data_IF_099387224943
#
_entry.id   IF_099387224943
#
_cell.length_a   1.000
_cell.length_b   1.000
_cell.length_c   1.000
_cell.angle_alpha   90.00
_cell.angle_beta   90.00
_cell.angle_gamma   90.00
#
_symmetry.space_group_name_H-M   'P 1'
#
loop_
_entity.id
_entity.type
_entity.pdbx_description
1 polymer ?
#
# COMPACT_ATOMS: atom_id res chain seq x y z
N UNK A 1 -2.05 -1.23 -3.20
CA UNK A 1 -3.59 -1.87 -3.60
C UNK A 1 -3.85 -0.72 -2.57
N UNK A 2 -3.73 -0.78 -1.20
CA UNK A 2 -4.16 0.35 0.00
C UNK A 2 -4.07 1.67 -0.56
N UNK A 3 -2.72 1.87 -1.08
CA UNK A 3 -2.53 3.41 -1.89
C UNK A 3 -3.37 3.72 -2.90
N UNK A 4 -4.09 3.16 -3.76
CA UNK A 4 -4.51 2.90 -5.05
C UNK A 4 -5.77 3.29 -4.66
N UNK A 5 -5.98 2.27 -3.51
CA UNK A 5 -7.58 2.49 -2.85
C UNK A 5 -7.90 3.87 -2.31
N UNK A 6 -6.98 4.27 -1.43
CA UNK A 6 -6.66 5.44 -1.13
C UNK A 6 -7.19 6.50 -1.32
N UNK A 7 -5.98 7.01 -3.25
CA UNK A 7 -6.73 7.34 -3.47
C UNK A 7 -7.85 7.52 -4.23
N UNK A 8 -8.07 6.49 -4.90
CA UNK A 8 -9.78 6.97 -5.41
C UNK A 8 -10.42 7.16 -4.52
N UNK A 9 -10.68 6.91 -3.53
CA UNK A 9 -11.26 7.96 -2.17
C UNK A 9 -11.55 9.06 -2.61
N UNK A 10 -9.97 9.54 -2.11
CA UNK A 10 -9.38 10.89 -2.04
C UNK A 10 -10.07 11.74 -3.29
N UNK A 11 -9.82 11.18 -4.21
CA UNK A 11 -10.76 12.02 -5.83
C UNK A 11 -12.13 11.92 -5.40
N UNK A 12 -12.78 10.60 -5.14
CA UNK A 12 -14.31 10.69 -5.30
C UNK A 12 -14.87 11.64 -4.13
N UNK A 13 -13.88 11.64 -2.82
CA UNK A 13 -14.54 13.34 -1.82
C UNK A 13 -14.17 14.71 -2.96
N UNK A 14 -12.75 14.45 -3.51
CA UNK A 14 -12.64 15.91 -4.32
C UNK A 14 -13.26 16.33 -5.56
N UNK A 15 -13.44 15.48 -6.17
CA UNK A 15 -14.33 15.42 -7.63
C UNK A 15 -16.05 15.54 -7.70
N UNK A 16 -16.13 14.52 -6.98
CA UNK A 16 -17.71 13.90 -6.78
C UNK A 16 -18.21 14.17 -5.56
N UNK A 17 -17.69 15.00 -4.75
CA UNK A 17 -18.31 15.42 -3.08
C UNK A 17 -18.79 14.57 -2.38
N UNK A 18 -18.52 13.03 -2.58
CA UNK A 18 -19.01 12.18 -1.95
C UNK A 18 -18.21 12.02 -0.07
N UNK A 19 -19.18 11.92 0.39
CA UNK A 19 -18.91 12.27 2.11
C UNK A 19 -18.22 11.14 2.32
N UNK A 20 -16.77 11.52 3.35
CA UNK A 20 -15.95 10.40 3.52
C UNK A 20 -16.49 9.50 4.69
N UNK A 21 -17.60 9.66 5.39
CA UNK A 21 -18.25 9.06 6.66
C UNK A 21 -18.69 8.05 5.54
N UNK A 22 -19.34 7.79 4.16
CA UNK A 22 -20.12 6.90 3.18
C UNK A 22 -18.92 6.16 2.27
N UNK A 23 -17.60 6.37 2.41
CA UNK A 23 -16.53 6.08 1.58
C UNK A 23 -15.55 5.26 2.37
N UNK A 24 -15.62 3.92 2.21
CA UNK A 24 -14.97 2.70 3.01
C UNK A 24 -14.62 1.75 1.30
N UNK A 25 -13.67 1.69 0.75
CA UNK A 25 -13.52 0.99 -0.32
C UNK A 25 -12.50 -0.69 -0.06
N UNK A 26 -13.29 -1.75 -0.64
CA UNK A 26 -12.22 -2.85 -0.53
C UNK A 26 -11.08 -3.04 -1.02
N UNK A 27 -10.01 -3.26 0.07
CA UNK A 27 -9.40 -3.53 -0.50
C UNK A 27 -8.67 -5.05 -1.13
N UNK A 28 -9.69 -5.64 -0.34
CA UNK A 28 -10.01 -7.27 -0.92
C UNK A 28 -10.41 -7.36 -2.20
N UNK A 29 -10.97 -6.61 -2.88
CA UNK A 29 -11.63 -6.85 -4.22
C UNK A 29 -10.32 -6.53 -4.92
N UNK A 30 -9.28 -5.38 -4.71
CA UNK A 30 -8.32 -4.91 -5.50
C UNK A 30 -7.48 -5.95 -5.47
N UNK A 31 -7.21 -6.46 -4.40
CA UNK A 31 -6.18 -7.89 -3.81
C UNK A 31 -6.32 -9.23 -4.67
N UNK A 32 -7.65 -9.23 -5.01
CA UNK A 32 -8.66 -10.39 -5.63
C UNK A 32 -8.30 -9.74 -7.31
N UNK A 33 -8.45 -9.07 -7.71
CA UNK A 33 -8.40 -7.89 -9.34
C UNK A 33 -6.86 -8.20 -9.66
N UNK A 34 -5.96 -8.12 -8.67
CA UNK A 34 -4.89 -8.03 -9.27
C UNK A 34 -4.15 -9.56 -9.52
N UNK A 35 -4.38 -10.51 -7.72
CA UNK A 35 -3.68 -11.48 -7.23
C UNK A 35 -4.38 -12.44 -8.43
N UNK A 36 -5.18 -12.61 -9.36
CA UNK A 36 -6.17 -13.68 -10.30
C UNK A 36 -5.51 -13.77 -11.33
N UNK A 37 -4.52 -13.04 -12.20
CA UNK A 37 -3.79 -13.26 -13.26
C UNK A 37 -2.32 -13.19 -12.08
N UNK A 38 -2.23 -14.17 -10.98
CA UNK A 38 -0.51 -13.60 -11.00
C UNK A 38 -0.46 -14.53 -9.75
N UNK A 39 0.75 -15.01 -9.37
CA UNK A 39 1.60 -16.48 -8.81
C UNK A 39 2.44 -15.48 -7.92
N UNK A 40 2.81 -14.37 -7.38
CA UNK A 40 3.52 -13.52 -6.46
C UNK A 40 2.54 -12.68 -5.84
N UNK A 41 2.96 -12.16 -4.38
CA UNK A 41 2.81 -10.90 -3.80
C UNK A 41 2.70 -9.93 -4.32
N UNK A 42 2.20 -8.62 -4.23
CA UNK A 42 2.98 -7.54 -5.20
C UNK A 42 2.11 -6.84 -5.91
N UNK A 43 2.09 -5.33 -6.37
CA UNK A 43 1.61 -4.58 -7.68
C UNK A 43 2.10 -3.32 -7.84
N UNK A 44 2.16 -2.79 -8.98
CA UNK A 44 2.21 -1.14 -9.43
C UNK A 44 1.09 -0.65 -9.22
N UNK A 45 1.09 1.02 -8.66
CA UNK A 45 0.14 1.66 -8.91
C UNK A 45 -0.01 1.87 -10.34
N UNK A 46 0.34 1.64 -11.54
CA UNK A 46 -0.09 2.14 -12.80
C UNK A 46 -0.96 1.00 -13.29
N UNK A 47 -0.90 -0.31 -12.96
CA UNK A 47 -1.51 -1.62 -12.44
C UNK A 47 -2.74 -1.58 -12.49
N UNK A 48 -2.60 -0.99 -10.80
CA UNK A 48 -3.63 -0.87 -10.42
C UNK A 48 -4.99 0.06 -10.46
N UNK A 49 -4.94 1.25 -11.06
CA UNK A 49 -5.51 2.23 -11.57
C UNK A 49 -5.68 1.62 -12.81
N UNK A 50 -5.47 1.15 -13.40
CA UNK A 50 -6.11 0.81 -14.87
C UNK A 50 -6.84 -0.68 -14.09
N UNK A 51 -6.85 -1.36 -13.34
CA UNK A 51 -7.28 -2.63 -13.22
C UNK A 51 -9.22 -1.86 -12.60
N UNK A 52 -8.62 -0.75 -11.60
CA UNK A 52 -10.42 -0.22 -11.34
C UNK A 52 -11.03 0.63 -12.02
N UNK A 53 -9.90 1.26 -13.04
CA UNK A 53 -10.96 1.90 -14.21
C UNK A 53 -11.73 0.67 -15.16
N UNK A 54 -11.07 -0.78 -15.26
CA UNK A 54 -11.86 -1.05 -16.28
C UNK A 54 -12.45 -2.58 -15.70
N UNK A 55 -12.70 -2.15 -13.83
CA UNK A 55 -13.31 -3.34 -12.88
C UNK A 55 -14.18 -3.11 -11.96
N UNK A 56 -14.03 -1.58 -11.71
CA UNK A 56 -14.53 -0.82 -10.72
C UNK A 56 -14.15 -0.92 -8.94
N UNK A 57 -14.92 -0.75 -8.34
CA UNK A 57 -14.28 -1.29 -7.27
C UNK A 57 -15.53 -1.62 -6.17
N UNK A 58 -14.96 -2.01 -5.13
CA UNK A 58 -16.66 -2.62 -4.12
C UNK A 58 -16.58 -1.65 -2.77
N UNK A 59 -17.33 -1.99 -2.03
CA UNK A 59 -17.52 -1.21 -0.59
C UNK A 59 -16.88 -2.21 0.08
N UNK A 60 -16.41 -1.98 1.07
CA UNK A 60 -15.28 -2.77 2.20
C UNK A 60 -16.67 -3.35 2.82
N UNK A 61 -17.92 -2.73 3.29
CA UNK A 61 -19.04 -3.69 3.89
C UNK A 61 -19.43 -5.05 2.96
N UNK A 62 -18.97 -4.78 1.46
CA UNK A 62 -19.31 -5.83 0.63
C UNK A 62 -18.60 -7.22 0.62
N UNK A 63 -16.97 -6.25 0.61
CA UNK A 63 -16.00 -7.76 0.58
C UNK A 63 -14.91 -7.05 1.37
N UNK A 64 -15.11 -7.16 2.78
CA UNK A 64 -13.83 -7.02 3.64
C UNK A 64 -12.64 -7.13 3.74
N UNK A 65 -11.62 -6.79 3.99
CA UNK A 65 -10.12 -6.64 3.96
C UNK A 65 -10.05 -8.07 4.48
N UNK A 66 -9.10 -8.91 4.55
CA UNK A 66 -8.59 -9.96 5.22
C UNK A 66 -7.30 -10.33 4.96
N UNK A 67 -6.88 -10.24 6.52
CA UNK A 67 -5.14 -10.03 7.36
C UNK A 67 -5.12 -10.99 7.02
N UNK A 68 -5.39 -12.26 7.16
CA UNK A 68 -4.68 -13.39 6.98
C UNK A 68 -4.31 -13.78 5.84
N UNK A 69 -3.05 -14.68 6.02
CA UNK A 69 -2.25 -14.79 4.82
C UNK A 69 -2.83 -16.52 4.72
N UNK A 70 -2.27 -17.22 3.37
CA UNK A 70 -3.01 -18.06 2.92
C UNK A 70 -1.33 -18.80 2.23
N UNK A 71 -0.09 -19.18 3.03
CA UNK A 71 1.06 -19.38 2.17
C UNK A 71 0.94 -21.20 1.14
N UNK A 72 0.46 -21.63 1.80
CA UNK A 72 0.10 -22.96 1.13
C UNK A 72 -1.08 -23.78 1.64
N UNK A 73 -1.96 -25.42 0.95
CA UNK A 73 -2.49 -25.68 1.76
C UNK A 73 -2.28 -26.83 2.45
N UNK A 74 -0.82 -26.84 3.03
CA UNK A 74 -0.13 -27.59 3.90
C UNK A 74 -0.23 -27.53 5.22
N UNK A 75 -0.63 -28.53 6.05
CA UNK A 75 -0.84 -28.06 7.47
C UNK A 75 0.28 -27.78 8.30
N UNK A 76 -0.35 -27.17 8.79
CA UNK A 76 1.02 -25.72 9.85
C UNK A 76 0.63 -24.69 9.91
N UNK A 77 -0.60 -24.10 9.28
CA UNK A 77 -0.89 -22.71 9.93
C UNK A 77 -2.35 -22.46 10.36
N UNK A 78 -2.70 -21.20 11.19
CA UNK A 78 -4.23 -21.40 11.73
C UNK A 78 -5.43 -20.97 10.80
N UNK A 79 -4.95 -20.91 9.72
CA UNK A 79 -6.41 -20.01 8.70
C UNK A 79 -6.37 -20.98 7.75
N UNK A 80 -6.06 -22.30 7.62
CA UNK A 80 -5.44 -23.14 6.87
C UNK A 80 -6.92 -24.19 6.19
N UNK A 81 -8.02 -24.05 7.14
CA UNK A 81 -9.54 -24.60 7.05
C UNK A 81 -10.18 -23.73 5.94
N UNK A 82 -10.04 -22.16 6.56
CA UNK A 82 -10.24 -21.70 5.35
C UNK A 82 -10.00 -21.23 4.06
N UNK A 83 -8.64 -21.44 4.20
CA UNK A 83 -8.01 -21.71 2.66
C UNK A 83 -8.17 -23.22 1.69
N UNK A 84 -8.43 -24.15 2.83
CA UNK A 84 -8.67 -25.03 2.40
C UNK A 84 -10.24 -25.38 2.10
N UNK A 85 -11.61 -24.46 2.25
CA UNK A 85 -12.52 -24.20 2.36
C UNK A 85 -12.95 -23.68 0.44
N UNK A 86 -11.59 -22.29 0.50
CA UNK A 86 -12.04 -21.66 -0.36
C UNK A 86 -11.18 -21.69 -1.81
N UNK A 87 -10.01 -22.17 -1.71
CA UNK A 87 -9.08 -22.87 -2.95
C UNK A 87 -8.69 -24.34 -3.12
N UNK A 88 -9.29 -24.98 -1.75
CA UNK A 88 -8.83 -26.56 -2.32
C UNK A 88 -9.32 -27.44 -2.97
N UNK A 89 -10.62 -27.09 -3.85
CA UNK A 89 -11.15 -27.43 -5.01
C UNK A 89 -9.84 -27.28 -6.14
N UNK A 90 -9.27 -26.19 -6.08
CA UNK A 90 -8.29 -26.22 -6.84
C UNK A 90 -6.97 -26.38 -7.18
N UNK A 91 -6.57 -27.53 -6.31
CA UNK A 91 -5.40 -28.47 -6.10
C UNK A 91 -4.86 -29.35 -7.14
N UNK A 92 -5.81 -29.42 -8.04
CA UNK A 92 -4.88 -30.08 -9.39
C UNK A 92 -4.74 -28.91 -10.29
N UNK A 93 -4.73 -27.95 -9.96
CA UNK A 93 -4.82 -26.93 -10.96
C UNK A 93 -3.63 -25.82 -9.90
N UNK A 94 -2.39 -25.94 -10.46
CA UNK A 94 -1.37 -25.37 -9.37
C UNK A 94 -1.31 -24.33 -9.76
N UNK A 95 -1.35 -23.58 -11.09
CA UNK A 95 -1.45 -22.00 -11.53
C UNK A 95 -2.54 -20.96 -10.36
N UNK A 96 -4.03 -21.75 -10.53
CA UNK A 96 -5.07 -20.94 -10.35
C UNK A 96 -5.07 -21.05 -8.80
N UNK A 97 -4.91 -22.64 -8.20
CA UNK A 97 -4.69 -22.30 -6.44
C UNK A 97 -3.73 -21.47 -5.76
N UNK A 98 -2.46 -21.18 -6.97
CA UNK A 98 -1.60 -20.03 -6.45
C UNK A 98 -2.33 -18.67 -6.54
N UNK A 99 -2.81 -18.89 -6.93
CA UNK A 99 -3.42 -17.45 -7.66
C UNK A 99 -4.38 -17.08 -6.29
N UNK A 100 -5.54 -18.03 -6.34
CA UNK A 100 -6.37 -17.82 -5.22
C UNK A 100 -5.94 -17.82 -4.07
N UNK A 101 -4.80 -19.07 -3.52
CA UNK A 101 -4.11 -18.34 -2.05
C UNK A 101 -3.83 -17.14 -2.07
N UNK A 102 -3.45 -16.49 -2.90
CA UNK A 102 -2.91 -14.79 -2.81
C UNK A 102 -3.92 -13.99 -3.02
N UNK A 103 -4.92 -13.84 -3.93
CA UNK A 103 -6.05 -13.48 -3.70
C UNK A 103 -7.63 -13.43 -3.09
N UNK A 104 -7.46 -14.57 -2.10
CA UNK A 104 -8.48 -14.95 -1.06
C UNK A 104 -9.89 -15.89 -1.59
N UNK A 105 -9.77 -15.90 -3.37
CA UNK A 105 -10.90 -16.33 -3.53
C UNK A 105 -10.24 -16.62 -5.16
N UNK A 106 -11.21 -18.33 -5.69
CA UNK A 106 -11.11 -18.69 -7.03
C UNK A 106 -10.89 -17.40 -8.10
N UNK A 107 -10.08 -17.40 -8.68
CA UNK A 107 -9.89 -16.36 -9.83
C UNK A 107 -10.58 -16.88 -11.03
N UNK A 108 -11.32 -18.21 -11.00
CA UNK A 108 -11.69 -18.62 -12.41
C UNK A 108 -13.00 -17.80 -12.01
N UNK A 109 -13.82 -17.51 -11.35
CA UNK A 109 -14.99 -16.85 -10.95
C UNK A 109 -15.43 -15.35 -11.59
N UNK A 110 -14.56 -14.77 -11.48
CA UNK A 110 -14.51 -13.57 -12.62
C UNK A 110 -14.60 -13.76 -13.91
N UNK A 111 -14.41 -14.23 -14.57
CA UNK A 111 -14.83 -14.92 -16.11
C UNK A 111 -15.93 -15.84 -16.46
N UNK A 112 -16.45 -16.20 -15.26
CA UNK A 112 -17.55 -17.34 -15.32
C UNK A 112 -19.02 -16.27 -15.16
N UNK A 113 -19.95 -17.60 -16.03
CA UNK A 113 -21.48 -17.06 -15.98
C UNK A 113 -22.31 -16.91 -14.66
N UNK A 114 -23.23 -16.12 -14.25
CA UNK A 114 -23.66 -15.99 -12.76
C UNK A 114 -24.41 -17.33 -12.36
N UNK A 115 -24.46 -17.93 -13.56
CA UNK A 115 -24.87 -19.41 -13.22
C UNK A 115 -24.40 -20.73 -12.72
N UNK A 116 -22.94 -19.83 -13.03
CA UNK A 116 -21.88 -21.40 -12.89
C UNK A 116 -21.37 -20.78 -11.22
N UNK A 117 -21.23 -19.48 -11.19
CA UNK A 117 -20.75 -19.15 -10.33
C UNK A 117 -22.01 -19.40 -8.87
N UNK A 118 -23.06 -19.35 -8.81
CA UNK A 118 -24.11 -19.86 -8.46
C UNK A 118 -24.16 -20.84 -7.81
N UNK A 119 -23.47 -22.15 -8.29
CA UNK A 119 -23.05 -23.48 -7.70
C UNK A 119 -21.52 -23.59 -7.03
N UNK A 120 -20.99 -22.56 -7.29
CA UNK A 120 -19.23 -22.71 -6.84
C UNK A 120 -19.44 -21.57 -5.54
N UNK A 121 -19.42 -20.23 -5.69
CA UNK A 121 -19.48 -19.08 -4.70
C UNK A 121 -20.55 -18.36 -4.72
N UNK A 122 -21.79 -18.57 -4.80
CA UNK A 122 -22.99 -17.33 -4.69
C UNK A 122 -22.37 -16.08 -4.40
N UNK A 123 -21.90 -15.75 -3.46
CA UNK A 123 -21.63 -14.60 -2.61
C UNK A 123 -20.69 -13.97 -3.48
N UNK A 124 -19.98 -14.09 -4.82
CA UNK A 124 -19.09 -13.55 -5.59
C UNK A 124 -20.03 -12.78 -6.60
N UNK A 125 -21.40 -13.65 -6.45
CA UNK A 125 -22.27 -12.37 -7.93
C UNK A 125 -23.12 -11.27 -7.03
N UNK A 126 -23.07 -10.85 -5.95
CA UNK A 126 -23.40 -9.48 -5.88
C UNK A 126 -21.97 -8.86 -5.28
N UNK A 127 -20.82 -9.03 -4.96
CA UNK A 127 -19.44 -8.25 -5.21
C UNK A 127 -19.26 -7.82 -6.66
N UNK A 128 -19.08 -8.75 -7.69
CA UNK A 128 -19.39 -8.50 -9.15
C UNK A 128 -20.24 -7.53 -9.41
N UNK A 129 -21.13 -7.35 -9.28
CA UNK A 129 -22.64 -7.00 -9.54
C UNK A 129 -21.92 -5.63 -8.99
N UNK A 130 -21.68 -5.15 -7.44
CA UNK A 130 -21.30 -4.01 -7.72
C UNK A 130 -20.17 -3.27 -7.99
N UNK A 131 -19.46 -4.04 -8.10
CA UNK A 131 -17.84 -3.44 -9.07
C UNK A 131 -18.17 -2.75 -10.15
N UNK A 132 -19.09 -3.28 -10.99
CA UNK A 132 -19.32 -3.08 -12.58
C UNK A 132 -20.39 -1.88 -12.01
N UNK A 133 -21.49 -2.14 -11.41
CA UNK A 133 -22.09 -1.19 -10.49
C UNK A 133 -21.19 0.23 -10.23
N UNK A 134 -20.38 0.12 -9.40
CA UNK A 134 -19.75 1.08 -9.19
C UNK A 134 -18.69 1.64 -9.81
N UNK A 135 -18.18 1.30 -10.81
CA UNK A 135 -17.18 1.00 -11.85
C UNK A 135 -17.90 2.38 -13.26
N UNK A 136 -19.45 2.31 -13.70
CA UNK A 136 -19.94 2.63 -14.39
C UNK A 136 -20.55 4.37 -13.56
N UNK A 137 -20.78 3.97 -12.55
CA UNK A 137 -21.72 5.15 -11.78
C UNK A 137 -20.60 6.36 -10.95
N UNK A 138 -19.30 5.98 -10.42
CA UNK A 138 -18.57 6.61 -9.89
C UNK A 138 -17.00 6.80 -10.13
N UNK A 139 -16.54 5.55 -11.11
CA UNK A 139 -14.87 5.39 -11.25
C UNK A 139 -14.76 5.79 -12.97
N UNK A 140 -15.63 5.67 -14.22
CA UNK A 140 -15.37 5.30 -15.42
C UNK A 140 -14.98 6.77 -15.88
N UNK A 141 -15.09 8.28 -15.18
CA UNK A 141 -14.86 9.46 -15.55
C UNK A 141 -13.58 9.78 -14.14
N UNK A 142 -13.05 9.03 -13.40
CA UNK A 142 -12.77 9.64 -12.14
C UNK A 142 -11.37 10.30 -12.49
N UNK A 143 -10.53 9.50 -13.44
CA UNK A 143 -9.27 9.96 -13.62
C UNK A 143 -8.87 9.55 -14.96
N UNK A 144 -8.16 10.20 -15.73
CA UNK A 144 -7.72 9.71 -16.95
C UNK A 144 -6.73 8.53 -16.85
N UNK A 145 -7.13 7.55 -18.40
CA UNK A 145 -6.29 6.67 -18.39
C UNK A 145 -5.01 6.85 -19.07
N UNK A 146 -3.77 6.81 -18.29
CA UNK A 146 -2.44 6.97 -18.43
C UNK A 146 -1.85 5.41 -18.58
N UNK A 147 -0.59 5.31 -20.26
CA UNK A 147 0.23 4.16 -19.64
C UNK A 147 1.11 4.17 -18.56
N UNK A 148 1.56 5.47 -17.66
CA UNK A 148 2.09 5.67 -16.64
C UNK A 148 1.72 6.81 -16.09
N UNK A 149 1.47 7.21 -14.38
CA UNK A 149 1.05 8.06 -13.74
C UNK A 149 2.63 8.70 -13.20
N UNK A 150 3.62 7.91 -13.57
CA UNK A 150 4.70 8.60 -13.26
C UNK A 150 5.10 10.00 -13.33
N UNK A 151 5.54 10.98 -11.99
CA UNK A 151 6.25 11.91 -12.26
C UNK A 151 7.36 12.26 -11.62
N UNK A 152 8.59 12.61 -11.69
CA UNK A 152 9.87 13.10 -11.46
C UNK A 152 10.05 14.36 -11.32
N UNK A 153 9.05 14.97 -11.30
CA UNK A 153 9.39 16.38 -11.20
C UNK A 153 9.17 17.52 -10.02
N UNK A 154 9.77 17.46 -8.85
CA UNK A 154 9.41 18.01 -7.85
C UNK A 154 9.00 19.06 -7.44
N UNK A 155 9.15 20.46 -8.44
CA UNK A 155 7.89 21.09 -8.32
C UNK A 155 6.88 20.97 -8.47
N UNK A 156 6.33 19.88 -9.59
CA UNK A 156 5.23 19.40 -9.75
C UNK A 156 4.64 18.91 -8.65
N UNK A 157 5.20 17.74 -7.99
CA UNK A 157 5.01 17.41 -6.80
C UNK A 157 4.44 18.34 -5.64
N UNK A 158 5.21 19.06 -5.39
CA UNK A 158 5.12 20.27 -4.31
C UNK A 158 4.06 20.70 -4.60
N UNK A 159 3.63 21.32 -5.89
CA UNK A 159 2.44 22.31 -6.56
C UNK A 159 1.56 21.45 -6.21
N UNK A 160 1.25 20.64 -6.54
CA UNK A 160 -0.29 19.24 -6.84
C UNK A 160 -0.26 19.20 -4.72
N UNK A 161 0.63 18.82 -4.01
CA UNK A 161 0.31 19.06 -2.47
C UNK A 161 0.04 20.37 -2.05
N UNK A 162 0.29 21.54 -2.66
CA UNK A 162 -0.21 22.64 -2.26
C UNK A 162 -1.64 22.75 -2.62
N UNK A 163 -1.90 22.87 -3.56
CA UNK A 163 -2.94 22.48 -4.50
C UNK A 163 -4.41 21.51 -3.91
N UNK A 164 -3.63 21.05 -2.62
CA UNK A 164 -4.44 19.95 -1.91
C UNK A 164 -4.90 18.80 -2.68
N UNK A 165 -4.09 17.87 -3.62
CA UNK A 165 -4.15 16.96 -3.75
C UNK A 165 -3.04 15.86 -3.74
N UNK A 166 -3.42 14.85 -3.90
CA UNK A 166 -2.56 13.68 -3.04
C UNK A 166 -1.53 13.10 -4.21
N UNK A 167 -0.51 12.63 -3.58
CA UNK A 167 0.20 11.95 -4.69
C UNK A 167 0.67 10.37 -3.81
N UNK A 168 0.93 9.35 -4.90
CA UNK A 168 1.57 7.92 -4.60
C UNK A 168 3.02 8.32 -4.40
N UNK A 169 3.70 7.94 -3.45
CA UNK A 169 5.27 7.67 -3.37
C UNK A 169 5.02 6.53 -3.75
N UNK A 170 5.98 5.26 -4.40
CA UNK A 170 6.13 4.11 -3.91
C UNK A 170 8.04 4.15 -4.14
N UNK A 171 8.75 3.47 -3.21
CA UNK A 171 9.76 3.52 -2.54
C UNK A 171 9.94 2.12 -1.85
N UNK A 172 11.32 1.83 -2.25
CA UNK A 172 11.81 0.98 -1.23
C UNK A 172 11.49 0.78 0.46
N UNK A 173 12.02 -0.09 1.24
CA UNK A 173 12.22 -0.35 2.43
C UNK A 173 13.56 0.26 3.13
N UNK A 174 13.72 0.54 3.62
CA UNK A 174 14.95 0.90 4.78
C UNK A 174 15.22 0.50 5.69
N UNK A 175 15.40 -0.69 6.70
CA UNK A 175 14.18 -1.13 7.64
C UNK A 175 15.14 -0.44 9.01
N UNK A 176 16.38 0.04 9.11
CA UNK A 176 16.41 1.07 10.11
C UNK A 176 16.27 2.47 9.98
N UNK A 177 16.37 3.12 8.54
CA UNK A 177 15.87 4.68 8.23
C UNK A 177 13.95 4.63 8.81
N UNK A 178 13.23 3.35 8.65
CA UNK A 178 12.24 3.19 8.95
C UNK A 178 12.18 3.09 10.28
N UNK A 179 12.45 2.26 11.10
CA UNK A 179 12.67 2.24 12.64
C UNK A 179 11.87 0.81 12.54
N UNK A 180 12.08 -0.24 11.80
CA UNK A 180 11.26 -1.20 11.55
C UNK A 180 11.82 -2.66 12.35
N UNK A 181 10.89 -3.65 12.96
CA UNK A 181 11.47 -4.69 13.40
C UNK A 181 12.53 -5.19 12.80
N UNK A 182 12.15 -5.61 11.57
CA UNK A 182 13.30 -5.52 10.31
C UNK A 182 14.61 -5.43 10.62
N UNK A 183 14.81 -4.15 11.34
CA UNK A 183 16.10 -3.86 11.72
C UNK A 183 16.54 -4.99 12.86
N UNK A 184 16.21 -5.14 13.43
CA UNK A 184 16.81 -6.50 14.71
C UNK A 184 16.93 -7.59 14.43
N UNK A 185 15.42 -7.83 13.41
CA UNK A 185 15.95 -9.34 12.42
C UNK A 185 16.97 -9.63 11.42
N UNK A 186 17.59 -8.47 11.34
CA UNK A 186 18.67 -8.25 9.95
C UNK A 186 20.10 -7.83 10.85
N UNK A 187 19.76 -7.45 12.09
CA UNK A 187 20.81 -7.30 12.36
C UNK A 187 21.13 -5.78 12.41
N UNK A 188 20.44 -5.26 11.28
CA UNK A 188 21.02 -3.86 11.12
C UNK A 188 21.61 -2.94 12.09
N UNK A 189 20.99 -2.28 12.43
CA UNK A 189 21.38 -1.69 13.93
C UNK A 189 20.27 -1.69 15.20
N UNK A 190 20.08 -1.28 16.62
CA UNK A 190 19.04 -1.13 17.17
C UNK A 190 18.16 -0.14 17.10
N UNK A 191 16.86 -0.24 17.04
CA UNK A 191 15.85 0.42 17.04
C UNK A 191 15.56 1.84 18.00
N UNK A 192 15.27 2.46 17.53
CA UNK A 192 14.69 3.74 17.62
C UNK A 192 13.23 3.87 17.70
N UNK A 193 12.62 2.98 18.73
CA UNK A 193 10.83 2.76 18.71
C UNK A 193 10.40 4.50 19.31
N UNK A 194 11.55 5.74 19.00
CA UNK A 194 10.41 6.33 19.49
C UNK A 194 10.40 7.46 18.31
N UNK A 195 10.90 6.80 16.86
CA UNK A 195 10.88 7.70 15.96
C UNK A 195 9.74 6.44 15.10
N UNK A 196 10.12 5.32 15.53
CA UNK A 196 8.77 4.55 14.66
C UNK A 196 7.46 4.95 15.49
N UNK A 197 7.14 5.09 16.87
CA UNK A 197 5.64 5.96 17.18
C UNK A 197 5.78 7.14 16.51
N UNK A 198 6.84 7.81 17.05
CA UNK A 198 6.36 9.54 15.73
C UNK A 198 6.26 9.20 14.29
N UNK A 199 6.43 8.12 13.61
CA UNK A 199 5.94 8.22 12.22
C UNK A 199 7.17 8.62 11.82
N UNK A 200 8.54 9.21 12.10
CA UNK A 200 9.72 9.68 11.22
C UNK A 200 10.47 8.58 10.55
N UNK A 201 10.99 8.80 9.46
CA UNK A 201 11.61 7.87 8.14
C UNK A 201 12.61 8.69 8.02
N UNK A 202 14.21 8.36 8.47
CA UNK A 202 15.17 9.04 8.35
C UNK A 202 15.83 8.60 6.75
N UNK A 203 16.96 8.94 6.14
CA UNK A 203 18.02 8.61 4.95
C UNK A 203 18.57 6.95 5.19
N UNK A 204 18.86 6.18 4.28
CA UNK A 204 20.06 5.29 4.85
C UNK A 204 21.13 5.69 4.15
N UNK A 205 21.93 6.20 5.12
CA UNK A 205 23.50 6.74 4.13
C UNK A 205 24.54 6.19 3.59
N UNK A 206 24.91 6.51 2.77
CA UNK A 206 25.92 5.91 2.38
C UNK A 206 27.31 4.96 3.45
N UNK A 207 27.70 4.05 3.18
CA UNK A 207 28.70 3.40 4.16
C UNK A 207 27.94 2.91 5.51
N UNK A 208 26.58 3.02 5.81
CA UNK A 208 25.62 2.74 6.60
C UNK A 208 25.27 1.04 6.35
N UNK A 209 25.11 -0.08 7.55
CA UNK A 209 24.96 -1.20 7.62
C UNK A 209 22.98 -1.38 6.68
N UNK A 210 22.44 -0.24 7.18
CA UNK A 210 20.93 -0.52 6.79
C UNK A 210 21.08 -0.29 5.34
N UNK A 211 21.94 0.87 4.97
CA UNK A 211 21.87 0.76 3.05
C UNK A 211 22.40 -0.43 2.75
N UNK A 212 23.37 -1.11 2.73
CA UNK A 212 23.76 -2.69 2.47
C UNK A 212 22.88 -3.45 2.56
N UNK A 213 22.12 -3.69 3.77
CA UNK A 213 21.29 -4.75 4.26
C UNK A 213 20.13 -5.02 3.55
N UNK A 214 19.65 -3.64 4.10
CA UNK A 214 18.03 -2.91 3.28
C UNK A 214 18.04 -2.94 2.01
N UNK A 215 18.86 -2.53 0.96
CA UNK A 215 19.19 -2.30 -0.46
C UNK A 215 18.93 -3.89 -0.54
N UNK A 216 19.33 -5.34 -0.16
CA UNK A 216 19.39 -6.28 -1.04
C UNK A 216 18.13 -6.94 -0.28
N UNK A 217 17.57 -6.54 1.25
CA UNK A 217 15.96 -7.47 2.00
C UNK A 217 15.25 -6.89 2.06
N UNK A 218 14.78 -5.68 1.93
CA UNK A 218 14.49 -4.44 1.76
C UNK A 218 12.75 -4.41 0.48
N UNK A 219 11.79 -4.96 0.64
CA UNK A 219 10.78 -4.92 0.52
C UNK A 219 9.96 -3.46 -0.40
N UNK A 220 9.71 -3.64 -1.49
CA UNK A 220 8.34 -2.50 -1.93
C UNK A 220 7.67 -2.08 -1.30
N UNK A 221 6.91 -0.88 -1.02
CA UNK A 221 6.03 -0.21 -0.41
C UNK A 221 5.67 1.20 -0.69
N UNK A 222 4.42 1.40 -0.52
CA UNK A 222 3.65 2.07 -0.85
C UNK A 222 2.92 3.39 -0.01
N UNK A 223 2.94 4.73 -0.23
CA UNK A 223 1.99 4.96 0.69
C UNK A 223 1.18 6.43 -0.56
N UNK A 224 0.82 6.96 0.74
CA UNK A 224 -0.25 8.40 -0.02
C UNK A 224 0.64 9.47 0.70
N UNK A 225 1.12 10.74 -0.23
CA UNK A 225 1.74 12.00 -0.20
C UNK A 225 0.88 12.71 0.29
N UNK A 226 0.50 13.63 1.55
CA UNK A 226 -1.14 14.70 1.62
C UNK A 226 -0.14 16.21 1.84
N UNK A 227 0.74 16.22 2.08
CA UNK A 227 2.08 17.54 2.37
C UNK A 227 3.15 17.22 2.30
N UNK A 228 3.90 18.44 2.61
CA UNK A 228 5.39 19.01 2.77
C UNK A 228 5.47 20.12 3.47
N UNK A 229 6.63 19.90 4.23
CA UNK A 229 7.02 21.10 4.95
C UNK A 229 9.03 21.01 4.66
N UNK A 230 9.18 22.21 3.67
CA UNK A 230 10.74 22.46 3.64
C UNK A 230 11.42 22.25 5.06
N UNK A 231 11.30 23.28 5.90
CA UNK A 231 11.74 23.59 7.07
C UNK A 231 11.79 22.31 8.53
N UNK A 232 11.45 21.39 8.04
CA UNK A 232 11.45 20.24 9.46
C UNK A 232 12.59 20.02 8.97
N UNK A 233 13.57 19.95 10.45
CA UNK A 233 15.02 18.89 9.95
C UNK A 233 14.58 17.49 10.70
N UNK A 234 14.88 16.50 10.21
CA UNK A 234 15.01 15.40 10.52
C UNK A 234 16.24 14.97 11.06
N UNK A 235 16.63 14.85 12.35
CA UNK A 235 17.75 14.07 12.82
C UNK A 235 18.10 12.56 12.80
N UNK A 236 18.68 12.10 12.95
CA UNK A 236 18.88 10.38 12.86
C UNK A 236 20.22 10.06 13.03
N UNK A 237 19.90 8.54 14.03
CA UNK A 237 21.43 7.92 14.17
C UNK A 237 21.37 6.65 13.83
N UNK A 238 22.44 6.58 12.94
CA UNK A 238 22.59 5.39 12.27
C UNK A 238 24.25 4.64 12.59
N UNK A 239 24.32 2.63 12.10
CA UNK A 239 25.25 2.20 12.83
C UNK A 239 25.73 1.93 11.28
N UNK A 240 27.20 2.58 11.21
CA UNK A 240 28.23 2.31 9.82
C UNK A 240 28.60 0.90 9.78
N UNK A 241 28.97 0.55 8.93
CA UNK A 241 29.98 -0.61 8.29
C UNK A 241 30.79 -1.39 9.22
N UNK A 242 31.62 -0.02 10.04
CA UNK A 242 32.97 -0.45 10.99
C UNK A 242 32.12 -0.59 12.54
N UNK A 243 30.76 -0.89 12.79
CA UNK A 243 30.18 -0.64 14.01
C UNK A 243 30.39 0.71 14.61
N UNK A 244 30.45 1.95 14.15
CA UNK A 244 30.86 3.04 14.54
C UNK A 244 29.47 3.48 14.26
N UNK A 245 28.53 4.41 15.35
CA UNK A 245 27.62 5.39 15.32
C UNK A 245 27.62 6.93 14.73
N UNK A 246 26.73 7.29 13.52
CA UNK A 246 27.09 8.62 13.32
C UNK A 246 25.94 9.34 13.04
N UNK A 247 25.77 10.72 13.54
CA UNK A 247 24.50 11.25 13.31
C UNK A 247 24.17 11.88 12.34
N UNK A 248 23.42 12.00 11.27
CA UNK A 248 22.69 12.74 10.19
C UNK A 248 21.79 13.73 9.99
N UNK A 249 21.48 14.81 9.56
CA UNK A 249 20.16 15.55 9.44
C UNK A 249 20.08 15.99 8.08
N UNK A 250 18.65 16.17 7.77
CA UNK A 250 18.50 16.29 6.85
C UNK A 250 17.05 17.40 6.85
N UNK A 251 17.18 18.19 6.12
CA UNK A 251 15.96 19.33 6.04
C UNK A 251 15.29 19.00 5.03
N UNK A 252 13.70 19.01 5.10
CA UNK A 252 12.81 19.03 4.19
C UNK A 252 12.60 17.61 4.49
N UNK A 253 10.09 17.58 4.60
CA UNK A 253 10.05 16.44 4.81
C UNK A 253 8.64 16.05 3.62
N UNK A 254 8.29 15.03 3.44
CA UNK A 254 7.05 14.92 3.00
C UNK A 254 6.10 14.04 4.09
N UNK A 255 5.12 14.68 4.79
CA UNK A 255 3.76 14.08 5.01
C UNK A 255 3.15 12.95 4.31
N UNK A 256 2.82 11.74 4.70
CA UNK A 256 2.39 10.75 3.79
C UNK A 256 1.19 9.66 5.13
N UNK A 257 0.24 9.51 4.62
CA UNK A 257 -0.56 8.49 4.98
C UNK A 257 -0.51 6.82 4.68
N UNK A 258 0.07 5.89 5.69
CA UNK A 258 0.34 4.92 5.73
C UNK A 258 -1.04 3.61 5.89
N UNK A 259 -0.35 2.57 5.38
CA UNK A 259 -1.16 1.50 5.01
C UNK A 259 -0.91 0.10 6.47
N UNK A 260 -0.35 0.74 7.33
CA UNK A 260 -0.49 -0.13 8.70
C UNK A 260 -1.14 -0.13 10.01
N UNK A 261 -2.32 0.86 9.44
CA UNK A 261 -2.89 1.01 11.03
C UNK A 261 -2.65 1.87 12.11
N UNK A 262 -3.07 2.08 12.89
CA UNK A 262 -2.82 3.62 13.78
C UNK A 262 -2.17 3.12 14.98
N UNK A 263 -1.92 1.58 15.63
CA UNK A 263 -1.62 1.49 16.78
C UNK A 263 0.06 1.15 16.88
N UNK A 264 0.61 1.28 15.13
CA UNK A 264 2.00 0.60 15.70
C UNK A 264 2.68 2.01 14.73
N UNK A 265 3.56 1.92 14.08
CA UNK A 265 4.23 3.32 12.97
C UNK A 265 3.44 4.15 13.22
N UNK A 266 3.39 5.92 13.53
CA UNK A 266 3.51 6.88 13.29
C UNK A 266 1.82 7.00 14.27
N UNK A 267 1.80 5.93 15.71
CA UNK A 267 1.12 6.14 16.61
C UNK A 267 0.66 7.29 17.50
N UNK A 268 1.63 8.32 17.41
CA UNK A 268 2.47 9.16 18.00
C UNK A 268 2.34 10.27 17.29
N UNK A 269 2.53 10.56 15.63
CA UNK A 269 2.46 11.42 14.94
C UNK A 269 1.81 12.57 14.99
N UNK A 270 1.89 13.91 15.19
CA UNK A 270 1.82 14.73 15.79
C UNK A 270 1.84 16.40 14.15
N UNK A 271 0.73 16.44 13.88
CA UNK A 271 1.03 17.83 13.11
C UNK A 271 0.21 19.21 13.60
N UNK A 272 1.20 20.30 13.75
CA UNK A 272 0.48 21.40 14.31
C UNK A 272 -0.05 21.20 15.65
N UNK A 273 0.43 20.49 16.57
CA UNK A 273 -0.48 19.61 17.78
C UNK A 273 -1.42 19.13 17.33
N UNK A 274 -1.74 18.78 16.40
CA UNK A 274 -3.15 17.80 16.21
C UNK A 274 -2.67 16.55 15.90
N UNK A 275 -3.38 15.24 16.39
CA UNK A 275 -2.98 13.92 16.55
C UNK A 275 -3.53 12.82 15.24
N UNK A 276 -2.47 12.66 14.33
CA UNK A 276 -2.55 11.90 13.05
C UNK A 276 -2.21 10.71 13.20
N UNK A 277 -2.95 9.47 13.71
CA UNK A 277 -2.40 8.32 14.06
C UNK A 277 -2.00 7.33 12.96
N UNK A 278 -1.09 6.95 12.37
CA UNK A 278 -1.03 5.80 11.38
C UNK A 278 -0.40 6.72 10.16
N UNK A 279 -0.45 8.25 10.24
CA UNK A 279 0.09 8.57 9.74
C UNK A 279 2.49 8.93 10.12
N UNK A 280 2.98 9.81 8.95
CA UNK A 280 4.37 9.70 8.96
C UNK A 280 5.04 11.06 7.88
N UNK A 281 6.35 11.34 8.54
CA UNK A 281 6.82 12.34 7.83
C UNK A 281 8.25 11.37 7.11
N UNK A 282 9.09 11.82 6.19
CA UNK A 282 9.63 10.65 5.07
C UNK A 282 10.87 12.28 4.87
N UNK A 283 11.97 12.07 4.97
CA UNK A 283 13.05 13.13 4.30
C UNK A 283 12.73 13.11 2.69
N UNK A 284 12.80 14.59 2.50
CA UNK A 284 12.52 14.45 1.04
C UNK A 284 13.45 13.89 0.57
N UNK A 285 15.06 13.68 0.90
CA UNK A 285 16.09 13.38 0.15
C UNK A 285 15.64 11.76 0.03
N UNK A 286 15.47 10.61 0.64
CA UNK A 286 14.70 9.72 1.00
C UNK A 286 13.71 9.30 -0.39
N UNK A 287 12.91 10.10 -0.51
CA UNK A 287 11.34 10.20 -1.54
C UNK A 287 11.95 10.58 -2.72
N UNK A 288 13.27 11.34 -2.90
CA UNK A 288 13.63 11.42 -4.55
C UNK A 288 14.82 10.38 -4.39
N UNK A 289 15.67 10.22 -3.97
CA UNK A 289 17.04 9.15 -4.00
C UNK A 289 16.13 7.69 -4.41
N UNK A 290 15.32 7.23 -3.66
CA UNK A 290 14.90 5.84 -3.37
C UNK A 290 12.96 5.59 -3.73
N UNK A 291 12.48 7.04 -4.36
CA UNK A 291 10.63 7.35 -4.68
C UNK A 291 10.91 7.12 -6.30
N UNK A 292 9.47 6.54 -6.40
CA UNK A 292 9.17 6.86 -7.64
C UNK A 292 7.59 7.76 -7.14
N UNK A 293 7.02 8.64 -8.06
CA UNK A 293 6.27 9.32 -7.56
C UNK A 293 5.18 9.38 -8.59
N UNK A 294 3.93 9.21 -8.32
CA UNK A 294 2.60 9.05 -9.47
C UNK A 294 1.78 9.76 -9.06
N UNK A 295 1.26 10.75 -9.89
CA UNK A 295 -0.11 11.74 -9.62
C UNK A 295 -1.35 11.25 -10.63
N UNK A 296 -2.40 10.87 -10.19
CA UNK A 296 -3.78 10.67 -10.63
C UNK A 296 -4.32 11.71 -10.29
N UNK A 297 -5.44 12.00 -11.76
CA UNK A 297 -6.00 13.11 -11.68
C UNK A 297 -6.74 12.99 -13.08
#
# INVERSE_FOLDING_TARGET
MFSAIGIVEHLLIRKHGVLPVELDLSEQWMEYLIMKDKNTEGSTTSRNMRAILDWGVVHEKTWPYSRKKWPSLDEDYPEITMAKQACGHLVSLPKYLKSCLLGQRDPRLFEMADYDIAQIDPEFIPIRKEAIYLRDTLVNDLYSRKKSYLSKDQSKIKKWLSDGKSVILGTKLYYGSWNSKKTETYEIQERDKSKWYAGIVGYPEVGTRDRRISRTNGGGHSMILVGYDDDIVVKTRMQMEDGSWQEFEYKGVYYFKNSWGVKGFGKRFKLDGVSYPGYGMITQKYAHDFGNFFYID
#
